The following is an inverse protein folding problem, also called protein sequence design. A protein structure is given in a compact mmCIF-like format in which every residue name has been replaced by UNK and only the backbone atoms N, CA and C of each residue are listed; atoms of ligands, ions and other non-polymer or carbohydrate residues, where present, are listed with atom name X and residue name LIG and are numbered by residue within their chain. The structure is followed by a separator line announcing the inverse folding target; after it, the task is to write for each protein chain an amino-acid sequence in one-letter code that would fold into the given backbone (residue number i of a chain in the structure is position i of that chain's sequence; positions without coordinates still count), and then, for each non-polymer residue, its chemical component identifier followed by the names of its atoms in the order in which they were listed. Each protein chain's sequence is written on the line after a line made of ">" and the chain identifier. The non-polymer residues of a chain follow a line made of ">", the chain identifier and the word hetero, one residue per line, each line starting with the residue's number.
data_IF_129991241952
#
_entry.id   IF_129991241952
#
_cell.length_a   1.000
_cell.length_b   1.000
_cell.length_c   1.000
_cell.angle_alpha   90.00
_cell.angle_beta   90.00
_cell.angle_gamma   90.00
#
_symmetry.space_group_name_H-M   'P 1'
#
loop_
_entity.id
_entity.type
_entity.pdbx_description
1 polymer ?
#
# COMPACT_ATOMS: atom_id res chain seq x y z
N UNK A 1 35.23 24.09 29.34
CA UNK A 1 34.69 23.44 27.78
C UNK A 1 33.97 22.23 27.71
N UNK A 2 32.37 22.07 28.09
CA UNK A 2 31.58 21.30 28.07
C UNK A 2 30.61 20.94 26.75
N UNK A 3 31.20 20.42 26.06
CA UNK A 3 30.71 19.38 24.85
C UNK A 3 29.23 18.71 25.04
N UNK A 4 28.10 19.21 25.81
CA UNK A 4 26.95 18.72 25.82
C UNK A 4 26.86 18.12 24.14
N UNK A 5 26.95 16.78 24.73
CA UNK A 5 26.20 16.15 23.26
C UNK A 5 24.80 16.24 23.13
N UNK A 6 24.51 17.20 22.10
CA UNK A 6 22.86 17.25 21.43
C UNK A 6 23.20 15.53 21.01
N UNK A 7 22.11 14.18 21.77
CA UNK A 7 21.53 13.37 21.19
C UNK A 7 20.65 13.74 20.29
N UNK A 8 21.12 13.85 19.09
CA UNK A 8 19.98 14.16 18.18
C UNK A 8 19.28 13.02 17.99
N UNK A 9 17.89 13.14 18.85
CA UNK A 9 16.47 12.24 18.62
C UNK A 9 16.42 11.52 17.32
N UNK A 10 17.52 10.44 16.86
CA UNK A 10 17.67 9.50 16.20
C UNK A 10 15.60 8.71 16.10
N UNK A 11 15.62 9.15 14.93
CA UNK A 11 13.73 8.13 15.28
C UNK A 11 14.46 6.79 14.96
N UNK A 12 13.84 5.56 15.20
CA UNK A 12 13.61 4.70 15.10
C UNK A 12 14.46 3.99 14.00
N UNK A 13 13.72 4.62 12.80
CA UNK A 13 14.36 4.05 11.36
C UNK A 13 15.05 5.80 10.94
N UNK A 14 16.36 5.76 10.29
CA UNK A 14 16.48 6.45 9.03
C UNK A 14 15.92 6.70 7.98
N UNK A 15 16.05 7.85 7.46
CA UNK A 15 15.03 8.23 6.42
C UNK A 15 15.38 7.14 4.95
N UNK A 16 16.09 7.14 5.38
CA UNK A 16 16.92 5.89 4.01
C UNK A 16 16.62 4.27 4.54
N UNK A 17 16.48 4.18 5.34
CA UNK A 17 16.15 2.36 5.77
C UNK A 17 14.61 2.87 5.51
N UNK A 18 13.87 3.98 5.83
CA UNK A 18 12.34 3.78 5.75
C UNK A 18 11.86 3.48 3.84
N UNK A 19 13.14 4.98 3.68
CA UNK A 19 12.69 4.54 1.60
C UNK A 19 13.14 3.04 1.11
N UNK A 20 14.27 2.25 1.81
CA UNK A 20 14.15 0.65 1.44
C UNK A 20 13.79 -0.25 1.80
N UNK A 21 12.72 -0.12 3.14
CA UNK A 21 11.57 -0.90 3.82
C UNK A 21 10.45 -0.88 2.86
N UNK A 22 9.80 0.45 2.64
CA UNK A 22 8.91 0.39 1.82
C UNK A 22 9.13 0.10 -0.26
N UNK A 23 10.39 0.35 -0.40
CA UNK A 23 11.04 -0.32 -1.46
C UNK A 23 10.65 -2.27 -1.31
N UNK A 24 10.86 -2.25 -0.57
CA UNK A 24 11.14 -3.82 -0.39
C UNK A 24 9.32 -4.14 -0.18
N UNK A 25 8.44 -3.43 0.54
CA UNK A 25 7.02 -3.74 0.77
C UNK A 25 6.48 -3.84 -0.17
N UNK A 26 6.60 -2.68 -1.31
CA UNK A 26 5.81 -2.56 -2.52
C UNK A 26 6.40 -3.83 -3.61
N UNK A 27 7.80 -4.37 -3.45
CA UNK A 27 7.99 -5.72 -4.56
C UNK A 27 7.22 -6.73 -3.48
N UNK A 28 7.56 -7.09 -2.42
CA UNK A 28 6.87 -7.66 -1.96
C UNK A 28 5.31 -8.00 -1.94
N UNK A 29 4.26 -7.23 -2.35
CA UNK A 29 2.93 -6.87 -2.73
C UNK A 29 2.99 -7.25 -4.31
N UNK A 30 3.86 -6.82 -5.40
CA UNK A 30 4.04 -6.68 -6.33
C UNK A 30 4.02 -8.04 -6.77
N UNK A 31 5.01 -8.75 -6.17
CA UNK A 31 5.35 -10.20 -6.33
C UNK A 31 4.44 -11.28 -5.60
N UNK A 32 3.92 -10.95 -5.12
CA UNK A 32 2.49 -11.61 -4.02
C UNK A 32 1.34 -11.68 -5.26
N UNK A 33 0.96 -10.51 -5.60
CA UNK A 33 0.29 -10.55 -6.57
C UNK A 33 -0.03 -11.44 -7.41
N UNK A 34 1.36 -11.03 -8.30
CA UNK A 34 2.33 -11.82 -9.62
C UNK A 34 1.87 -13.27 -9.31
N UNK A 35 2.56 -13.93 -7.75
CA UNK A 35 2.65 -15.33 -7.55
C UNK A 35 1.43 -16.08 -7.70
N UNK A 36 0.62 -15.31 -6.86
CA UNK A 36 -1.19 -15.41 -6.65
C UNK A 36 -1.39 -16.11 -7.53
N UNK A 37 -1.45 -15.77 -8.51
CA UNK A 37 -1.84 -16.36 -9.99
C UNK A 37 -1.55 -17.40 -10.81
N UNK A 38 -0.23 -18.22 -10.19
CA UNK A 38 0.40 -19.05 -10.63
C UNK A 38 -0.37 -20.27 -9.92
N UNK A 39 -0.64 -21.41 -11.07
CA UNK A 39 -1.69 -22.54 -10.55
C UNK A 39 -0.39 -23.38 -9.29
N UNK A 40 0.06 -23.29 -9.43
CA UNK A 40 0.82 -24.32 -8.11
C UNK A 40 1.24 -23.74 -6.92
N UNK A 41 0.91 -22.29 -6.74
CA UNK A 41 1.55 -21.21 -6.32
C UNK A 41 0.46 -21.29 -4.47
N UNK A 42 0.73 -21.59 -3.62
CA UNK A 42 -0.09 -22.27 -2.00
C UNK A 42 -0.77 -20.31 -2.01
N UNK A 43 -1.95 -20.89 -1.62
CA UNK A 43 -2.64 -19.48 -1.18
C UNK A 43 -2.88 -18.81 -0.34
N UNK A 44 -2.74 -17.72 0.16
CA UNK A 44 -3.07 -17.28 1.57
C UNK A 44 -4.33 -17.20 2.15
N UNK A 45 -4.18 -16.39 3.34
CA UNK A 45 -5.33 -16.48 4.17
C UNK A 45 -5.76 -14.66 4.76
N UNK A 46 -5.70 -14.35 3.50
CA UNK A 46 -5.67 -12.62 4.13
C UNK A 46 -6.87 -12.18 4.34
N UNK A 47 -8.11 -12.71 3.81
CA UNK A 47 -9.61 -12.01 3.94
C UNK A 47 -10.27 -13.42 4.58
N UNK A 48 -9.69 -14.31 4.53
CA UNK A 48 -10.13 -15.27 4.74
C UNK A 48 -9.43 -16.86 5.26
N UNK A 49 -9.80 -17.06 6.97
CA UNK A 49 -9.08 -18.51 7.25
C UNK A 49 -9.46 -19.70 6.76
N UNK A 50 -8.47 -20.28 5.78
CA UNK A 50 -8.55 -21.43 5.30
C UNK A 50 -7.46 -22.68 5.48
N UNK A 51 -7.60 -23.61 6.06
CA UNK A 51 -6.64 -24.75 7.11
C UNK A 51 -6.23 -25.53 5.70
N UNK A 52 -6.75 -25.63 4.89
CA UNK A 52 -6.14 -26.05 3.44
C UNK A 52 -4.62 -25.25 2.71
N UNK A 53 -4.95 -24.18 2.89
CA UNK A 53 -3.98 -23.14 2.89
C UNK A 53 -2.74 -23.24 3.71
N UNK A 54 -3.21 -23.47 4.72
CA UNK A 54 -1.82 -23.58 5.95
C UNK A 54 -1.01 -24.69 6.00
N UNK A 55 -2.20 -25.49 5.49
CA UNK A 55 -1.69 -27.23 5.09
C UNK A 55 -1.02 -27.62 3.79
N UNK A 56 -1.40 -26.68 3.01
CA UNK A 56 -0.31 -26.55 1.53
C UNK A 56 0.80 -26.10 1.91
N UNK A 57 1.00 -24.31 2.90
CA UNK A 57 2.17 -24.23 3.08
C UNK A 57 3.12 -25.19 3.89
N UNK A 58 2.49 -26.13 5.22
CA UNK A 58 3.01 -26.91 5.56
C UNK A 58 3.99 -28.09 5.13
N UNK A 59 3.14 -28.42 3.60
CA UNK A 59 3.56 -29.30 2.78
C UNK A 59 4.66 -29.04 2.27
N UNK A 60 4.44 -27.67 1.00
CA UNK A 60 5.94 -26.94 0.26
C UNK A 60 6.94 -26.84 2.01
N UNK A 61 6.83 -26.39 3.11
CA UNK A 61 7.92 -26.32 3.68
C UNK A 61 8.48 -27.82 3.84
N UNK A 62 7.84 -28.88 3.97
CA UNK A 62 8.34 -29.95 4.44
C UNK A 62 8.58 -30.92 3.52
N UNK A 63 8.66 -30.61 2.33
CA UNK A 63 8.94 -31.20 1.27
C UNK A 63 9.25 -29.94 -0.23
N UNK A 64 10.74 -29.36 0.53
CA UNK A 64 11.19 -27.92 -0.66
C UNK A 64 11.19 -28.57 -1.80
N UNK A 65 10.93 -27.89 -3.01
CA UNK A 65 11.03 -27.97 -4.03
C UNK A 65 11.51 -26.49 -5.03
N UNK A 66 11.77 -26.62 -5.98
CA UNK A 66 11.97 -25.47 -6.92
C UNK A 66 11.24 -24.25 -7.16
N UNK A 67 9.60 -24.56 -6.60
CA UNK A 67 8.77 -23.34 -6.30
C UNK A 67 8.50 -22.83 -4.90
N UNK A 68 9.71 -23.31 -4.05
CA UNK A 68 9.45 -22.78 -2.70
C UNK A 68 9.72 -21.41 -2.39
N UNK A 69 10.55 -20.28 -3.10
CA UNK A 69 10.57 -18.98 -2.93
C UNK A 69 9.45 -18.85 -3.42
N UNK A 70 8.40 -18.87 -4.69
CA UNK A 70 7.05 -18.89 -5.01
C UNK A 70 6.00 -19.29 -4.09
N UNK A 71 6.27 -20.03 -3.18
CA UNK A 71 5.24 -20.29 -2.16
C UNK A 71 4.84 -19.40 -1.54
N UNK A 72 6.46 -19.24 -0.52
CA UNK A 72 6.85 -18.11 0.12
C UNK A 72 6.05 -16.54 -0.04
N UNK A 73 6.43 -16.38 -1.03
CA UNK A 73 6.17 -15.18 -2.13
C UNK A 73 4.50 -15.16 -1.78
N UNK A 74 4.30 -15.84 -2.61
CA UNK A 74 2.61 -15.92 -2.47
C UNK A 74 1.47 -15.90 -1.55
N UNK A 75 2.45 -16.40 -0.62
CA UNK A 75 1.79 -16.87 0.91
C UNK A 75 1.79 -15.53 1.95
N UNK A 76 3.37 -14.97 2.47
CA UNK A 76 3.61 -14.03 3.34
C UNK A 76 3.81 -12.70 2.24
N UNK A 77 3.49 -12.44 0.77
CA UNK A 77 3.79 -11.35 0.25
C UNK A 77 3.06 -10.17 0.54
N UNK A 78 1.46 -10.70 1.18
CA UNK A 78 0.12 -9.25 1.83
C UNK A 78 1.13 -8.48 3.04
N UNK A 79 2.01 -9.34 3.42
CA UNK A 79 2.04 -8.37 4.52
C UNK A 79 3.14 -6.82 4.68
N UNK A 80 3.60 -7.40 2.97
CA UNK A 80 4.31 -5.66 2.15
C UNK A 80 2.99 -4.52 2.70
N UNK A 81 1.90 -4.75 2.22
CA UNK A 81 0.54 -4.10 2.73
C UNK A 81 0.82 -3.23 4.05
N UNK A 82 0.67 -3.76 5.65
CA UNK A 82 1.06 -3.21 6.72
C UNK A 82 1.91 -2.63 6.98
N UNK A 83 3.27 -3.38 6.51
CA UNK A 83 4.50 -2.39 6.66
C UNK A 83 4.78 -1.25 5.71
N UNK A 84 4.15 -1.32 4.43
CA UNK A 84 3.93 0.02 3.71
C UNK A 84 2.93 1.00 4.81
N UNK A 85 1.95 0.41 4.60
CA UNK A 85 1.16 1.48 5.53
C UNK A 85 1.75 2.17 7.12
N UNK A 86 2.33 1.54 7.86
CA UNK A 86 3.26 1.55 8.86
C UNK A 86 4.33 2.66 8.59
N UNK A 87 5.57 2.52 7.72
CA UNK A 87 6.46 3.30 7.88
C UNK A 87 5.90 4.15 6.64
N UNK A 88 4.82 4.67 6.28
CA UNK A 88 4.21 5.27 5.92
C UNK A 88 3.76 6.85 6.94
N UNK A 89 3.14 6.27 8.00
CA UNK A 89 2.40 6.87 9.10
C UNK A 89 3.71 7.59 9.72
N UNK A 90 4.73 6.41 10.03
CA UNK A 90 6.21 6.97 10.38
C UNK A 90 6.80 7.76 10.13
N UNK A 91 6.63 7.86 8.72
CA UNK A 91 7.31 9.31 8.33
C UNK A 91 6.81 10.52 7.65
N UNK A 92 5.17 10.25 7.89
CA UNK A 92 4.75 11.27 8.01
C UNK A 92 4.93 12.02 9.24
N UNK A 93 4.55 11.24 10.77
CA UNK A 93 4.74 11.62 11.97
C UNK A 93 6.07 12.08 12.37
N UNK A 94 7.32 11.66 11.78
CA UNK A 94 8.34 12.21 12.27
C UNK A 94 8.50 13.60 11.08
N UNK A 95 8.25 13.66 9.96
CA UNK A 95 8.16 14.65 9.09
C UNK A 95 7.40 16.27 9.96
N UNK A 96 6.21 15.86 10.45
CA UNK A 96 5.64 16.78 11.22
C UNK A 96 5.86 16.92 12.60
N UNK A 97 7.00 16.25 13.14
CA UNK A 97 6.99 16.50 14.44
C UNK A 97 8.66 17.45 15.06
N UNK A 98 9.24 16.52 13.83
CA UNK A 98 10.84 17.08 13.64
C UNK A 98 10.60 18.87 12.96
N UNK A 99 10.02 19.18 11.99
CA UNK A 99 9.21 20.14 11.88
C UNK A 99 8.61 21.49 12.41
N UNK A 100 7.67 20.94 13.68
CA UNK A 100 7.42 21.56 15.12
C UNK A 100 8.69 21.51 16.31
N UNK A 101 9.75 21.04 16.23
CA UNK A 101 10.33 21.07 17.25
C UNK A 101 11.93 22.19 16.65
N UNK A 102 11.68 22.43 15.46
CA UNK A 102 12.56 23.28 14.66
C UNK A 102 11.34 24.84 14.69
N UNK A 103 11.90 25.73 16.12
CA UNK A 103 10.90 26.93 16.21
C UNK A 103 11.73 28.10 15.35
N UNK A 104 12.47 27.44 14.55
CA UNK A 104 13.48 29.19 14.35
C UNK A 104 13.62 28.90 12.17
N UNK A 105 12.94 27.86 11.72
CA UNK A 105 12.26 27.96 10.34
C UNK A 105 11.19 28.28 10.02
N UNK A 106 10.92 29.46 9.35
CA UNK A 106 9.80 30.13 8.77
C UNK A 106 9.06 29.36 7.71
N UNK A 107 8.59 28.15 7.99
CA UNK A 107 7.77 27.03 6.80
C UNK A 107 6.49 27.34 6.96
N UNK A 108 5.74 27.41 6.09
CA UNK A 108 4.32 28.07 6.27
C UNK A 108 3.55 27.11 7.14
N UNK A 109 3.17 27.85 8.06
CA UNK A 109 2.39 26.99 9.44
C UNK A 109 0.82 27.34 9.51
N UNK A 110 0.24 27.88 7.52
CA UNK A 110 -0.56 28.68 7.58
C UNK A 110 -1.75 27.81 6.43
N UNK A 111 -1.15 26.53 6.04
CA UNK A 111 -1.31 25.35 5.32
C UNK A 111 -2.91 24.94 6.26
N UNK A 112 -3.88 25.35 6.21
CA UNK A 112 -5.38 24.80 6.71
C UNK A 112 -5.52 23.31 6.55
N UNK A 113 -5.26 22.47 7.11
CA UNK A 113 -6.51 21.18 7.18
C UNK A 113 -6.56 20.54 5.65
N UNK A 114 -7.54 21.40 5.32
CA UNK A 114 -7.77 21.74 4.17
C UNK A 114 -6.79 21.42 2.78
N UNK A 115 -6.31 22.10 2.99
CA UNK A 115 -4.93 22.39 2.12
C UNK A 115 -4.33 21.39 1.84
N UNK A 116 -3.74 20.87 3.48
CA UNK A 116 -3.27 19.89 3.18
C UNK A 116 -3.84 18.57 2.58
N UNK A 117 -5.07 17.86 3.31
CA UNK A 117 -5.69 17.00 2.52
C UNK A 117 -5.57 17.15 1.30
N UNK A 118 -6.00 18.32 0.70
CA UNK A 118 -6.14 18.82 -0.65
C UNK A 118 -4.64 18.41 -1.52
N UNK A 119 -3.86 18.60 -0.72
CA UNK A 119 -2.63 17.99 -1.41
C UNK A 119 -2.19 17.05 -1.72
N UNK A 120 -2.57 16.02 -0.66
CA UNK A 120 -2.52 14.72 -0.49
C UNK A 120 -3.25 13.67 -1.46
N UNK A 121 -4.76 14.37 -1.48
CA UNK A 121 -5.84 14.33 -2.31
C UNK A 121 -5.06 14.35 -4.05
N UNK A 122 -4.75 15.05 -4.16
CA UNK A 122 -4.32 15.55 -5.85
C UNK A 122 -3.07 14.65 -6.48
N UNK A 123 -1.97 14.43 -5.22
CA UNK A 123 -0.96 13.76 -5.50
C UNK A 123 -1.57 12.48 -6.02
N UNK A 124 -2.30 11.54 -4.46
CA UNK A 124 -2.28 10.21 -4.57
C UNK A 124 -3.35 10.05 -5.84
N UNK A 125 -4.36 11.16 -6.24
CA UNK A 125 -5.63 10.82 -7.62
C UNK A 125 -4.59 11.23 -8.90
N UNK A 126 -3.53 12.16 -8.90
CA UNK A 126 -2.75 12.00 -10.51
C UNK A 126 -2.25 10.51 -10.60
N UNK A 127 -1.33 9.46 -9.87
CA UNK A 127 -0.75 8.55 -9.70
C UNK A 127 -2.22 7.43 -10.35
N UNK A 128 -3.27 7.53 -9.40
CA UNK A 128 -4.15 6.55 -9.49
C UNK A 128 -4.86 6.91 -10.87
N UNK A 129 -5.30 7.89 -10.97
CA UNK A 129 -5.93 8.15 -12.55
C UNK A 129 -5.39 7.69 -13.66
N UNK A 130 -4.01 7.94 -13.77
CA UNK A 130 -2.98 7.32 -15.17
C UNK A 130 -3.61 5.65 -15.31
N UNK A 131 -3.29 5.02 -14.01
CA UNK A 131 -3.70 3.28 -14.10
C UNK A 131 -5.19 2.92 -14.22
N UNK A 132 -5.90 3.71 -13.52
CA UNK A 132 -7.39 3.17 -13.68
C UNK A 132 -8.01 4.19 -15.13
N UNK A 133 -7.31 4.89 -16.11
CA UNK A 133 -7.03 5.24 -17.32
C UNK A 133 -6.98 4.01 -18.17
N UNK A 134 -5.27 3.25 -18.22
CA UNK A 134 -5.15 2.48 -18.73
C UNK A 134 -5.73 1.15 -18.61
N UNK A 135 -6.35 1.14 -17.78
CA UNK A 135 -6.98 -0.64 -16.85
C UNK A 135 -8.31 -0.37 -17.50
N UNK A 136 -9.24 0.92 -17.49
CA UNK A 136 -10.72 0.94 -18.02
C UNK A 136 -10.48 0.72 -19.91
N UNK A 137 -9.21 1.80 -20.52
CA UNK A 137 -9.33 1.47 -22.00
C UNK A 137 -8.38 -0.62 -22.57
N UNK A 138 -7.79 -1.22 -21.75
CA UNK A 138 -7.77 -2.26 -21.60
C UNK A 138 -8.72 -3.29 -22.04
N UNK A 139 -9.92 -3.15 -20.93
CA UNK A 139 -11.39 -3.58 -20.64
C UNK A 139 -11.74 -3.27 -21.56
N UNK A 140 -11.86 -1.85 -22.52
CA UNK A 140 -12.89 -1.49 -23.46
C UNK A 140 -12.93 -2.00 -24.56
N UNK A 141 -11.49 -2.75 -24.73
CA UNK A 141 -11.34 -3.36 -25.88
C UNK A 141 -10.94 -5.08 -25.43
N UNK A 142 -11.14 -5.62 -24.34
CA UNK A 142 -11.07 -7.02 -24.21
C UNK A 142 -12.34 -7.52 -24.04
N UNK A 143 -12.83 -8.92 -24.87
CA UNK A 143 -13.98 -9.33 -24.57
C UNK A 143 -14.05 -9.92 -23.56
N UNK A 144 -15.43 -9.90 -22.88
CA UNK A 144 -15.80 -10.14 -21.73
C UNK A 144 -14.99 -9.21 -20.53
N UNK A 145 -15.26 -7.70 -21.11
CA UNK A 145 -14.90 -6.86 -20.08
C UNK A 145 -15.31 -6.49 -18.86
N UNK A 146 -15.23 -5.36 -17.55
CA UNK A 146 -15.95 -5.52 -16.70
C UNK A 146 -16.80 -4.46 -16.92
N UNK A 147 -18.28 -3.99 -16.46
CA UNK A 147 -19.07 -2.92 -16.98
C UNK A 147 -19.19 -2.27 -14.91
N UNK A 148 -19.11 -1.37 -14.72
CA UNK A 148 -18.59 -0.53 -13.82
C UNK A 148 -20.40 0.25 -13.75
N UNK A 149 -20.74 0.50 -12.48
CA UNK A 149 -22.25 0.98 -11.93
C UNK A 149 -21.61 2.62 -11.84
N UNK A 150 -22.26 3.86 -12.27
CA UNK A 150 -21.78 5.26 -11.87
C UNK A 150 -21.29 4.94 -10.90
N UNK A 151 -21.77 4.98 -9.41
CA UNK A 151 -21.05 5.26 -7.97
C UNK A 151 -19.69 4.06 -7.76
N UNK A 152 -19.92 2.97 -8.47
CA UNK A 152 -18.50 2.51 -8.68
C UNK A 152 -17.41 3.45 -8.96
N UNK A 153 -17.75 4.02 -9.89
CA UNK A 153 -16.65 5.30 -10.58
C UNK A 153 -16.64 6.31 -9.68
N UNK A 154 -17.95 6.74 -9.23
CA UNK A 154 -17.51 7.94 -8.20
C UNK A 154 -16.87 7.82 -7.17
N UNK A 155 -16.80 5.94 -6.34
CA UNK A 155 -16.40 6.15 -5.34
C UNK A 155 -14.62 6.07 -5.51
N UNK A 156 -14.33 5.58 -6.97
CA UNK A 156 -13.08 5.62 -7.17
C UNK A 156 -12.55 7.08 -7.08
N UNK A 157 -12.93 7.59 -8.34
CA UNK A 157 -12.27 9.15 -8.29
C UNK A 157 -12.88 9.67 -7.11
N UNK A 158 -13.74 9.05 -5.81
CA UNK A 158 -13.57 9.96 -4.72
C UNK A 158 -12.54 9.74 -4.05
N UNK A 159 -12.00 8.12 -4.53
CA UNK A 159 -11.08 7.64 -2.86
C UNK A 159 -11.75 7.12 -1.90
N UNK A 160 -12.95 6.65 -2.03
CA UNK A 160 -13.42 6.22 -0.80
C UNK A 160 -14.56 4.77 -1.09
N UNK A 161 -14.05 4.30 -1.98
CA UNK A 161 -14.08 2.94 -2.40
C UNK A 161 -14.08 1.37 -1.18
N UNK A 162 -12.90 2.07 -0.73
CA UNK A 162 -12.38 1.28 0.64
C UNK A 162 -13.36 1.40 1.98
N UNK A 163 -14.31 2.08 1.65
CA UNK A 163 -15.39 1.87 2.53
C UNK A 163 -16.45 1.45 2.55
N UNK A 164 -16.65 0.94 1.17
CA UNK A 164 -17.77 0.37 0.37
C UNK A 164 -17.74 -1.45 0.82
N UNK A 165 -18.56 -2.12 0.36
CA UNK A 165 -19.12 -3.33 0.80
C UNK A 165 -18.13 -4.19 -0.45
N UNK A 166 -17.21 -5.44 -0.11
CA UNK A 166 -16.24 -5.59 -0.76
C UNK A 166 -15.35 -4.74 -1.95
N UNK A 167 -14.66 -3.89 -1.49
CA UNK A 167 -13.95 -3.14 -2.12
C UNK A 167 -12.95 -3.19 -3.17
N UNK A 168 -12.91 -4.82 -3.06
CA UNK A 168 -11.69 -5.44 -4.04
C UNK A 168 -12.27 -5.40 -5.33
N UNK A 169 -13.58 -5.79 -5.16
CA UNK A 169 -14.43 -5.86 -6.71
C UNK A 169 -15.13 -4.73 -7.17
N UNK A 170 -15.36 -3.17 -6.77
CA UNK A 170 -15.41 -2.53 -7.25
C UNK A 170 -15.16 -1.95 -8.41
N UNK A 171 -13.28 -2.27 -8.65
CA UNK A 171 -12.64 -1.51 -9.65
C UNK A 171 -11.98 -2.56 -9.96
N UNK A 172 -11.63 -2.79 -11.19
CA UNK A 172 -10.95 -4.04 -11.64
C UNK A 172 -9.55 -2.58 -12.04
N UNK A 173 -8.56 -3.39 -11.61
CA UNK A 173 -7.85 -4.54 -10.66
C UNK A 173 -8.18 -3.76 -9.42
N UNK A 174 -8.54 -4.93 -8.02
CA UNK A 174 -9.02 -4.98 -7.09
C UNK A 174 -8.37 -3.90 -6.44
N UNK A 175 -6.30 -3.92 -6.35
CA UNK A 175 -5.92 -3.00 -5.32
C UNK A 175 -6.09 -1.44 -5.31
N UNK A 176 -7.25 -1.00 -6.02
CA UNK A 176 -7.92 0.25 -6.05
C UNK A 176 -8.24 1.19 -4.80
N UNK A 177 -8.53 0.02 -3.82
CA UNK A 177 -9.28 0.54 -2.51
C UNK A 177 -7.60 1.31 -1.93
N UNK A 178 -6.61 0.93 -2.12
CA UNK A 178 -5.67 1.22 -1.74
C UNK A 178 -5.19 2.91 -1.32
N UNK A 179 -5.79 3.29 -2.25
CA UNK A 179 -5.61 5.00 -2.59
C UNK A 179 -6.64 5.43 -1.76
N UNK A 180 -7.84 4.66 -1.45
CA UNK A 180 -9.28 5.13 -0.89
C UNK A 180 -8.13 5.04 0.97
N UNK A 181 -7.69 4.04 1.57
CA UNK A 181 -6.93 4.17 2.59
C UNK A 181 -5.84 4.59 2.88
N UNK A 182 -5.04 5.12 1.76
CA UNK A 182 -3.92 5.58 1.56
C UNK A 182 -3.98 7.32 1.84
N UNK A 183 -5.04 8.01 1.25
CA UNK A 183 -6.05 9.24 1.94
C UNK A 183 -6.20 9.31 3.32
N UNK A 184 -6.91 8.30 3.68
CA UNK A 184 -7.15 8.09 5.23
C UNK A 184 -6.64 7.94 6.00
N UNK A 185 -4.89 7.92 5.73
CA UNK A 185 -3.36 7.97 6.63
C UNK A 185 -3.43 9.57 6.55
N UNK A 186 -3.94 10.79 5.78
CA UNK A 186 -3.31 11.78 5.78
C UNK A 186 -3.99 12.70 6.91
#
# INVERSE_FOLDING_TARGET
>A
MNKSSITADRGLLSRSECHALRGLAILGIFLHNYCHWLGPAVKENEYQFFRSHVEGLRHALGCPDAWLPVHLISFFGHYGVPVFLFLSAYGLTMKYERTQRRYDDPQPRDASPAAFVRFHFLKLFRMMIVGFVAFTMLDAITPGSHTYQLMDIVAQMGMFNNLLPTPDRIIWPGPYWFFGLMLQLY
#
